data_IF_548683479895
#
_entry.id   IF_548683479895
#
_cell.length_a   1.000
_cell.length_b   1.000
_cell.length_c   1.000
_cell.angle_alpha   90.00
_cell.angle_beta   90.00
_cell.angle_gamma   90.00
#
_symmetry.space_group_name_H-M   'P 1'
#
loop_
_entity.id
_entity.type
_entity.pdbx_description
1 polymer ?
#
# COMPACT_ATOMS: atom_id res chain seq x y z
N UNK A 1 -6.86 -2.06 -7.63
CA UNK A 1 -5.93 -2.14 -6.45
C UNK A 1 -5.41 -3.30 -5.74
N UNK A 2 -4.19 -3.58 -5.48
CA UNK A 2 -4.05 -4.05 -4.87
C UNK A 2 -4.66 -4.75 -3.42
N UNK A 3 -4.89 -5.88 -2.64
CA UNK A 3 -4.94 -5.78 -1.23
C UNK A 3 -4.61 -5.47 -0.93
N UNK A 4 -5.46 -4.40 0.77
CA UNK A 4 -4.73 -3.97 1.69
C UNK A 4 -3.64 -4.76 2.56
N UNK A 5 -3.31 -6.07 2.30
CA UNK A 5 -2.43 -6.72 3.25
C UNK A 5 -0.60 -6.49 2.05
N UNK A 6 -1.00 -6.61 0.82
CA UNK A 6 -0.42 -6.33 0.10
C UNK A 6 0.31 -4.91 -0.02
N UNK A 7 -0.57 -3.77 0.45
CA UNK A 7 0.10 -2.46 0.57
C UNK A 7 0.96 -1.95 1.15
N UNK A 8 0.68 -2.51 2.13
CA UNK A 8 1.62 -2.55 3.51
C UNK A 8 3.20 -3.57 3.19
N UNK A 9 2.96 -4.00 2.45
CA UNK A 9 4.09 -5.20 2.24
C UNK A 9 4.81 -4.35 1.15
N UNK A 10 4.49 -4.35 0.15
CA UNK A 10 4.91 -3.68 -0.87
C UNK A 10 5.83 -2.25 -0.86
N UNK A 11 5.33 -1.15 0.19
CA UNK A 11 6.05 -0.18 0.83
C UNK A 11 6.53 -0.73 1.54
N UNK A 12 6.67 -1.65 2.64
CA UNK A 12 7.69 -1.76 3.25
C UNK A 12 9.48 -2.67 2.93
N UNK A 13 8.63 -3.23 1.21
CA UNK A 13 9.50 -3.87 0.46
C UNK A 13 10.28 -2.93 -0.07
N UNK A 14 9.64 -1.59 -0.33
CA UNK A 14 10.51 -0.37 -0.59
C UNK A 14 11.39 0.24 0.11
N UNK A 15 11.08 -0.17 1.61
CA UNK A 15 11.73 0.72 2.68
C UNK A 15 11.37 1.81 3.34
N UNK A 16 10.22 2.30 2.80
CA UNK A 16 9.56 3.23 2.96
C UNK A 16 8.73 3.31 4.16
N UNK A 17 8.27 3.86 5.28
CA UNK A 17 7.82 4.45 6.28
C UNK A 17 6.12 4.68 5.63
N UNK A 18 5.05 4.73 6.50
CA UNK A 18 3.61 5.26 6.43
C UNK A 18 4.04 7.04 6.04
N UNK A 19 5.09 7.39 7.52
CA UNK A 19 5.03 8.81 7.43
C UNK A 19 5.87 9.68 6.09
N UNK A 20 6.40 8.91 5.64
CA UNK A 20 7.22 9.37 4.43
C UNK A 20 6.66 9.06 3.23
N UNK A 21 5.57 8.24 2.82
CA UNK A 21 5.05 8.51 2.11
C UNK A 21 3.89 9.16 2.30
N UNK A 22 3.36 9.25 3.04
CA UNK A 22 1.57 10.32 3.68
C UNK A 22 2.32 11.93 3.45
N UNK A 23 3.33 12.16 3.75
CA UNK A 23 4.32 13.40 3.41
C UNK A 23 3.97 13.63 1.61
N UNK A 24 4.94 12.92 0.76
CA UNK A 24 4.52 12.74 -0.24
C UNK A 24 3.01 13.40 -1.11
N UNK A 25 2.13 12.23 -0.40
CA UNK A 25 0.73 12.78 -0.59
C UNK A 25 0.21 14.11 0.08
N UNK A 26 0.42 15.09 0.91
CA UNK A 26 0.44 15.54 1.82
C UNK A 26 -1.23 15.36 2.41
N UNK A 27 -0.79 14.27 2.90
CA UNK A 27 -1.88 13.73 3.72
C UNK A 27 -1.84 13.30 5.26
N UNK A 28 -1.84 13.23 6.12
CA UNK A 28 -1.60 12.88 7.74
C UNK A 28 -1.30 11.09 7.14
N UNK A 29 -0.28 10.42 8.50
CA UNK A 29 -0.02 9.36 8.40
C UNK A 29 -1.25 8.07 8.59
N UNK A 30 -2.23 8.97 9.55
CA UNK A 30 -3.60 8.14 9.89
C UNK A 30 -4.33 7.88 8.80
N UNK A 31 -4.69 8.91 8.09
CA UNK A 31 -4.85 8.99 6.21
C UNK A 31 -4.58 7.97 5.60
N UNK A 32 -3.06 8.00 5.37
CA UNK A 32 -2.62 6.78 4.59
C UNK A 32 -2.54 5.53 5.17
N UNK A 33 -2.43 5.05 6.07
CA UNK A 33 -3.11 4.14 7.32
C UNK A 33 -4.22 3.55 7.11
N UNK A 34 -5.38 4.14 6.83
CA UNK A 34 -6.58 3.66 6.37
C UNK A 34 -6.54 3.83 4.76
N UNK A 35 -6.22 4.06 4.13
CA UNK A 35 -5.72 4.06 2.57
C UNK A 35 -5.16 2.60 2.40
N UNK A 36 -4.27 2.50 3.09
CA UNK A 36 -3.47 0.25 3.43
C UNK A 36 -4.23 0.13 3.70
N UNK A 37 -5.06 0.14 4.95
CA UNK A 37 -6.02 -1.31 5.02
C UNK A 37 -7.06 -1.14 4.38
N UNK A 38 -7.44 -0.45 3.39
CA UNK A 38 -8.86 -0.45 2.80
C UNK A 38 -9.86 0.18 3.77
N UNK A 39 -10.00 0.47 4.94
CA UNK A 39 -10.79 1.25 5.91
C UNK A 39 -11.23 2.35 5.31
N UNK A 40 -10.63 3.23 4.22
CA UNK A 40 -10.87 4.59 3.13
C UNK A 40 -10.36 4.21 2.18
N UNK A 41 -10.78 4.99 1.18
CA UNK A 41 -9.98 5.29 -0.21
C UNK A 41 -9.66 6.44 -0.63
N UNK A 42 -8.42 6.74 -0.67
CA UNK A 42 -7.99 7.43 -1.05
C UNK A 42 -9.29 8.81 -2.19
N UNK A 43 -8.86 10.41 -1.77
CA UNK A 43 -10.18 11.28 -2.86
C UNK A 43 -9.39 11.06 -4.50
N UNK A 44 -10.35 11.39 -5.37
CA UNK A 44 -9.84 11.69 -6.36
C UNK A 44 -8.81 12.06 -6.95
N UNK A 45 -8.33 13.02 -6.35
CA UNK A 45 -6.72 13.90 -6.37
C UNK A 45 -5.98 13.02 -6.31
N UNK A 46 -5.92 11.97 -5.25
CA UNK A 46 -5.16 11.00 -4.57
C UNK A 46 -4.98 9.52 -5.50
N UNK A 47 -6.65 9.41 -5.73
CA UNK A 47 -6.65 7.83 -6.66
C UNK A 47 -5.72 7.40 -7.57
N UNK A 48 -5.22 8.61 -8.54
CA UNK A 48 -4.49 7.62 -10.03
C UNK A 48 -3.04 7.47 -9.45
N UNK A 49 -2.39 8.48 -8.43
CA UNK A 49 -1.05 8.43 -8.41
C UNK A 49 -0.93 7.30 -6.98
N UNK A 50 -1.95 7.43 -5.95
CA UNK A 50 -1.33 5.41 -5.33
C UNK A 50 -1.62 4.85 -6.30
N UNK A 51 -2.80 4.46 -6.92
CA UNK A 51 -2.70 3.62 -8.14
C UNK A 51 -1.30 3.10 -8.54
N UNK A 52 -0.99 4.36 -9.71
CA UNK A 52 0.56 4.33 -9.93
C UNK A 52 1.58 3.89 -9.13
N UNK A 53 2.15 4.51 -7.41
CA UNK A 53 3.00 4.05 -7.20
C UNK A 53 2.78 2.35 -6.60
N UNK A 54 1.40 2.34 -6.09
CA UNK A 54 1.05 0.75 -5.97
C UNK A 54 1.57 -0.21 -6.57
N UNK A 55 1.55 0.37 -8.32
CA UNK A 55 1.70 -0.37 -9.31
C UNK A 55 3.13 -0.81 -9.50
N UNK A 56 4.15 0.52 -9.50
CA UNK A 56 5.40 0.66 -9.40
C UNK A 56 5.70 -0.44 -8.18
N UNK A 57 5.62 -0.27 -7.30
CA UNK A 57 6.22 -0.97 -5.85
C UNK A 57 6.24 -2.73 -6.72
N UNK A 58 4.53 -3.02 -7.02
CA UNK A 58 4.40 -4.36 -7.41
C UNK A 58 5.39 -4.67 -8.58
N UNK A 59 5.70 -3.83 -9.62
CA UNK A 59 6.58 -4.67 -10.71
C UNK A 59 8.08 -4.67 -10.01
N UNK A 60 8.82 -3.85 -9.18
CA UNK A 60 9.85 -4.21 -8.27
C UNK A 60 9.70 -4.77 -7.23
N UNK A 61 8.79 -5.49 -6.73
CA UNK A 61 8.90 -6.69 -5.64
C UNK A 61 7.93 -7.57 -5.99
N UNK A 62 7.99 -7.95 -6.95
CA UNK A 62 7.30 -9.08 -7.16
C UNK A 62 6.45 -10.15 -6.06
N UNK A 63 7.66 -10.68 -5.13
CA UNK A 63 6.95 -11.87 -4.38
C UNK A 63 6.37 -10.66 -2.76
N UNK A 64 6.47 -9.93 -2.48
CA UNK A 64 5.94 -8.81 -1.96
C UNK A 64 4.48 -9.04 -2.61
N UNK A 65 4.05 -8.90 -4.07
CA UNK A 65 2.87 -8.66 -4.58
C UNK A 65 1.90 -9.66 -5.02
N UNK A 66 2.18 -10.70 -4.12
CA UNK A 66 1.62 -12.26 -4.24
C UNK A 66 0.87 -12.21 -3.21
N UNK A 67 -0.22 -12.34 -3.32
CA UNK A 67 -1.37 -13.07 -2.06
C UNK A 67 -1.03 -13.96 -1.45
N UNK A 68 -0.54 -13.84 -0.03
CA UNK A 68 -0.49 -14.48 0.97
C UNK A 68 -1.73 -15.79 1.00
N UNK A 69 -1.52 -16.70 0.22
CA UNK A 69 -2.15 -18.13 0.17
C UNK A 69 -2.68 -18.26 1.94
N UNK A 70 -4.20 -18.08 2.20
CA UNK A 70 -5.12 -18.01 3.00
C UNK A 70 -4.75 -19.41 4.39
N UNK A 71 -4.25 -20.13 3.98
CA UNK A 71 -3.98 -21.42 4.63
C UNK A 71 -2.10 -21.17 5.32
N UNK A 72 -1.78 -20.31 4.90
CA UNK A 72 -0.80 -20.23 5.96
C UNK A 72 -0.64 -19.41 7.35
N UNK A 73 -1.57 -18.99 7.54
CA UNK A 73 -2.32 -17.65 8.56
C UNK A 73 -2.69 -18.34 9.48
N UNK A 74 -3.16 -19.75 10.04
CA UNK A 74 -3.69 -20.56 10.73
C UNK A 74 -2.20 -21.72 11.02
N UNK A 75 -1.42 -21.29 11.67
CA UNK A 75 -0.08 -22.28 12.02
C UNK A 75 0.11 -21.89 13.43
#
# INVERSE_FOLDING_TARGET
MPPPDVRARLRKADGLTQDEVAEVFGVTRVAFHRWETGQAKPRRRHLEAYARLLNGWATKHPEAAKPLDPTEQAG
#
